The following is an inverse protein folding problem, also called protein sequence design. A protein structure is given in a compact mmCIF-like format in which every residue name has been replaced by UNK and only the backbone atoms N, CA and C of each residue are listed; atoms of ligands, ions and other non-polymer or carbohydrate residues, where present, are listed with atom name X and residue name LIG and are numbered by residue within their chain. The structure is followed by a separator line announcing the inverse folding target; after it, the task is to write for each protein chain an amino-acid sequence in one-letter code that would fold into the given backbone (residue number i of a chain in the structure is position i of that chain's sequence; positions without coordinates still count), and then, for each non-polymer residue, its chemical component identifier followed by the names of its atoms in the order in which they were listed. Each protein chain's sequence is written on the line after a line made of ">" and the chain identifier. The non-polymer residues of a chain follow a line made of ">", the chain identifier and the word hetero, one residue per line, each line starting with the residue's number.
data_IF_313761430280
#
_entry.id   IF_313761430280
#
_cell.length_a   1.000
_cell.length_b   1.000
_cell.length_c   1.000
_cell.angle_alpha   90.00
_cell.angle_beta   90.00
_cell.angle_gamma   90.00
#
_symmetry.space_group_name_H-M   'P 1'
#
loop_
_entity.id
_entity.type
_entity.pdbx_description
1 polymer ?
#
# COMPACT_ATOMS: atom_id res chain seq x y z
N UNK A 1 -32.09 4.54 42.44
CA UNK A 1 -32.26 5.00 41.16
C UNK A 1 -31.51 4.07 40.41
N UNK A 2 -31.90 4.03 39.45
CA UNK A 2 -30.58 3.30 38.41
C UNK A 2 -30.11 3.71 37.83
N UNK A 3 -28.90 3.54 37.57
CA UNK A 3 -28.31 4.41 36.61
C UNK A 3 -28.12 3.37 35.43
N UNK A 4 -29.08 2.62 35.00
CA UNK A 4 -29.13 2.02 33.98
C UNK A 4 -28.79 2.63 32.71
N UNK A 5 -28.31 2.15 31.67
CA UNK A 5 -28.31 3.09 30.50
C UNK A 5 -29.49 2.61 29.30
N UNK A 6 -29.88 3.34 28.82
CA UNK A 6 -31.01 3.29 27.97
C UNK A 6 -30.50 2.11 26.82
N UNK A 7 -31.62 0.84 26.35
CA UNK A 7 -31.11 0.89 25.33
C UNK A 7 -30.47 1.25 23.89
N UNK A 8 -31.19 2.69 24.06
CA UNK A 8 -30.51 3.21 23.21
C UNK A 8 -29.00 3.53 22.73
N UNK A 9 -29.10 4.18 24.42
CA UNK A 9 -27.88 5.06 24.92
C UNK A 9 -26.85 3.77 24.41
N UNK A 10 -26.84 2.77 24.89
CA UNK A 10 -26.13 1.48 24.82
C UNK A 10 -25.72 0.99 23.58
N UNK A 11 -26.26 0.91 23.08
CA UNK A 11 -26.38 1.17 21.31
C UNK A 11 -25.25 2.25 20.92
N UNK A 12 -25.93 3.42 21.34
CA UNK A 12 -24.68 4.74 20.14
C UNK A 12 -23.24 4.61 21.29
N UNK A 13 -23.57 4.29 22.76
CA UNK A 13 -21.72 3.79 22.30
C UNK A 13 -21.03 2.56 22.10
N UNK A 14 -21.92 1.16 22.00
CA UNK A 14 -21.48 0.46 21.13
C UNK A 14 -21.02 0.97 19.70
N UNK A 15 -21.74 1.41 18.74
CA UNK A 15 -21.34 1.89 17.51
C UNK A 15 -19.95 3.09 17.95
N UNK A 16 -20.32 3.97 18.59
CA UNK A 16 -19.39 4.63 18.56
C UNK A 16 -17.96 3.84 19.25
N UNK A 17 -17.75 2.56 19.55
CA UNK A 17 -16.65 2.02 19.93
C UNK A 17 -16.27 1.06 18.97
N UNK A 18 -17.07 1.12 17.97
CA UNK A 18 -17.03 0.02 16.72
C UNK A 18 -16.11 1.07 15.53
N UNK A 19 -17.16 2.42 15.59
CA UNK A 19 -16.58 3.74 14.89
C UNK A 19 -14.87 3.44 15.14
N UNK A 20 -14.56 4.25 16.02
CA UNK A 20 -13.23 4.40 16.58
C UNK A 20 -12.47 3.08 16.33
N UNK A 21 -12.86 1.54 16.83
CA UNK A 21 -11.99 0.53 16.22
C UNK A 21 -11.91 0.56 14.75
N UNK A 22 -12.88 0.98 13.74
CA UNK A 22 -12.63 1.20 12.30
C UNK A 22 -11.82 1.74 11.75
N UNK A 23 -12.29 3.42 12.40
CA UNK A 23 -11.22 3.93 11.72
C UNK A 23 -9.51 3.88 12.85
N UNK A 24 -9.31 3.23 13.65
CA UNK A 24 -7.94 2.74 13.29
C UNK A 24 -7.60 2.04 12.76
N UNK A 25 -8.53 1.08 12.23
CA UNK A 25 -8.15 -0.30 10.93
C UNK A 25 -7.72 0.44 9.86
N UNK A 26 -8.76 1.23 9.35
CA UNK A 26 -8.63 2.01 8.21
C UNK A 26 -7.16 2.86 8.24
N UNK A 27 -7.02 3.56 9.30
CA UNK A 27 -5.39 4.24 9.33
C UNK A 27 -4.33 3.22 9.08
N UNK A 28 -4.60 2.10 10.19
CA UNK A 28 -3.92 0.99 9.72
C UNK A 28 -3.05 0.70 8.49
N UNK A 29 -4.39 0.48 7.63
CA UNK A 29 -4.59 0.08 6.30
C UNK A 29 -4.06 0.67 5.25
N UNK A 30 -4.27 2.05 5.43
CA UNK A 30 -3.98 3.43 4.19
C UNK A 30 -2.24 3.03 5.02
N UNK A 31 -1.66 3.04 6.23
CA UNK A 31 -0.51 3.15 6.04
C UNK A 31 0.24 1.96 5.71
N UNK A 32 -0.36 1.24 5.86
CA UNK A 32 0.26 -0.28 4.78
C UNK A 32 0.48 -0.54 3.50
N UNK A 33 -1.05 0.21 2.81
CA UNK A 33 -0.99 0.67 1.49
C UNK A 33 0.08 1.54 1.04
N UNK A 34 0.08 2.27 1.70
CA UNK A 34 1.66 3.80 1.48
C UNK A 34 2.70 3.33 1.01
N UNK A 35 2.88 2.48 2.25
CA UNK A 35 4.26 1.60 2.24
C UNK A 35 4.28 0.91 1.33
N UNK A 36 3.54 -0.05 0.91
CA UNK A 36 3.47 -1.23 -0.19
C UNK A 36 3.66 -0.62 -1.46
N UNK A 37 3.03 0.98 -1.85
CA UNK A 37 2.78 1.71 -3.17
C UNK A 37 4.54 2.01 -2.87
N UNK A 38 5.20 2.51 -1.74
CA UNK A 38 6.43 2.69 -1.75
C UNK A 38 7.54 1.67 -2.49
N UNK A 39 7.52 0.39 -2.06
CA UNK A 39 7.85 -0.46 -2.38
C UNK A 39 7.77 -0.63 -3.61
N UNK A 40 6.52 -0.86 -4.08
CA UNK A 40 6.45 -0.63 -5.57
C UNK A 40 6.87 -0.04 -6.36
N UNK A 41 7.33 1.35 -5.90
CA UNK A 41 7.98 2.06 -6.80
C UNK A 41 9.80 1.73 -6.63
N UNK A 42 9.73 1.41 -5.34
CA UNK A 42 11.14 1.38 -5.85
C UNK A 42 11.58 -0.33 -6.46
N UNK A 43 11.12 -1.16 -6.53
CA UNK A 43 11.12 -2.38 -6.81
C UNK A 43 10.62 -1.68 -8.93
N UNK A 44 9.58 -0.98 -9.02
CA UNK A 44 10.17 -0.84 -10.12
C UNK A 44 11.05 -0.04 -11.59
N UNK A 45 11.89 1.03 -10.25
CA UNK A 45 13.10 1.22 -10.40
C UNK A 45 13.88 -0.12 -10.76
N UNK A 46 14.35 -0.68 -9.92
CA UNK A 46 15.08 -1.46 -10.11
C UNK A 46 14.68 -2.05 -10.72
N UNK A 47 13.76 -2.86 -11.46
CA UNK A 47 13.49 -3.64 -12.48
C UNK A 47 14.07 -2.71 -13.70
N UNK A 48 13.61 -1.57 -14.23
CA UNK A 48 13.96 -0.68 -15.37
C UNK A 48 15.75 -0.45 -15.00
N UNK A 49 16.09 -0.54 -13.76
CA UNK A 49 17.61 0.08 -14.45
C UNK A 49 18.18 -1.28 -14.74
N UNK A 50 17.58 -2.24 -13.99
CA UNK A 50 18.08 -3.76 -14.73
C UNK A 50 17.84 -4.24 -16.24
N UNK A 51 16.81 -3.92 -16.12
CA UNK A 51 16.61 -4.11 -17.98
C UNK A 51 17.18 -3.56 -18.61
N UNK A 52 17.37 -2.37 -18.29
CA UNK A 52 18.52 -0.94 -19.05
C UNK A 52 19.97 -1.65 -19.18
N UNK A 53 20.20 -2.12 -17.96
CA UNK A 53 21.70 -3.03 -17.97
C UNK A 53 21.61 -3.95 -19.00
N UNK A 54 20.77 -5.15 -18.80
CA UNK A 54 20.52 -6.06 -19.61
C UNK A 54 20.90 -5.51 -21.21
N UNK A 55 19.46 -4.60 -21.41
CA UNK A 55 19.43 -4.41 -23.13
C UNK A 55 21.23 -3.68 -23.21
N UNK A 56 21.78 -3.00 -22.59
CA UNK A 56 22.63 -2.25 -22.97
C UNK A 56 23.97 -3.69 -23.13
N UNK A 57 23.63 -4.90 -22.46
CA UNK A 57 24.64 -5.55 -22.70
C UNK A 57 24.47 -6.17 -23.91
N UNK A 58 23.29 -6.20 -23.99
CA UNK A 58 22.75 -6.89 -25.39
C UNK A 58 22.83 -6.74 -26.61
N UNK A 59 23.13 -5.12 -26.89
CA UNK A 59 23.15 -4.25 -27.44
C UNK A 59 23.92 -4.64 -28.36
N UNK A 60 24.18 -4.81 -29.99
CA UNK A 60 25.30 -4.88 -30.97
C UNK A 60 26.01 -4.10 -30.69
N UNK A 61 25.68 -4.19 -30.04
CA UNK A 61 26.08 -3.60 -30.16
C UNK A 61 26.08 -3.16 -30.68
N UNK A 62 26.30 -3.61 -30.14
CA UNK A 62 25.88 -3.28 -29.99
C UNK A 62 25.95 -3.47 -30.47
N UNK A 63 26.30 -3.62 -31.33
CA UNK A 63 26.10 -3.82 -31.54
C UNK A 63 26.17 -4.04 -32.19
N UNK A 64 25.55 -4.13 -32.62
CA UNK A 64 24.81 -4.58 -33.04
C UNK A 64 25.04 -5.28 -33.83
N UNK A 65 24.78 -5.20 -34.53
CA UNK A 65 24.48 -5.01 -35.51
C UNK A 65 24.07 -4.62 -35.19
N UNK A 66 24.07 -4.48 -36.50
CA UNK A 66 23.30 -4.41 -36.32
C UNK A 66 22.64 -4.54 -36.85
N UNK A 67 22.30 -4.84 -37.59
CA UNK A 67 21.73 -5.19 -37.23
C UNK A 67 21.17 -5.30 -37.33
N UNK A 68 21.95 -5.72 -37.22
CA UNK A 68 20.90 -5.56 -37.43
C UNK A 68 19.74 -5.83 -37.56
#
# INVERSE_FOLDING_TARGET
>A
MTTKTRPDEARLIDLEIRYTHQESVVQDLSDIVRSQQEELSRLKSEVKRMTEIIEGMNAPNHERPPHY
#
